data_IF_838819234714
#
_entry.id   IF_838819234714
#
_cell.length_a   1.000
_cell.length_b   1.000
_cell.length_c   1.000
_cell.angle_alpha   90.00
_cell.angle_beta   90.00
_cell.angle_gamma   90.00
#
_symmetry.space_group_name_H-M   'P 1'
#
loop_
_entity.id
_entity.type
_entity.pdbx_description
1 polymer ?
#
# COMPACT_ATOMS: atom_id res chain seq x y z
N UNK A 1 35.01 7.31 42.69
CA UNK A 1 33.72 8.09 41.95
C UNK A 1 32.21 7.35 42.23
N UNK A 2 31.55 8.00 43.05
CA UNK A 2 30.27 7.31 43.44
C UNK A 2 29.24 6.98 42.54
N UNK A 3 28.49 6.28 42.55
CA UNK A 3 27.55 5.15 41.40
C UNK A 3 26.74 7.02 41.10
N UNK A 4 26.54 7.49 42.49
CA UNK A 4 25.34 8.65 42.39
C UNK A 4 25.37 9.84 41.34
N UNK A 5 26.91 9.88 41.10
CA UNK A 5 27.26 10.57 39.65
C UNK A 5 27.16 10.02 38.37
N UNK A 6 26.95 9.04 38.36
CA UNK A 6 26.80 8.49 37.19
C UNK A 6 25.32 8.24 37.05
N UNK A 7 24.11 7.86 37.50
CA UNK A 7 22.80 8.26 37.60
C UNK A 7 22.94 9.91 37.25
N UNK A 8 22.86 10.01 37.80
CA UNK A 8 22.89 11.87 37.35
C UNK A 8 22.82 12.30 36.12
N UNK A 9 24.42 11.39 35.50
CA UNK A 9 24.58 11.91 34.08
C UNK A 9 23.52 11.11 33.14
N UNK A 10 23.02 9.78 33.71
CA UNK A 10 22.24 9.20 32.99
C UNK A 10 20.72 9.44 32.87
N UNK A 11 20.19 10.41 33.86
CA UNK A 11 18.98 11.10 33.88
C UNK A 11 19.16 12.07 32.86
N UNK A 12 20.20 12.63 32.60
CA UNK A 12 20.22 13.67 31.77
C UNK A 12 20.59 13.77 30.52
N UNK A 13 20.77 12.62 30.31
CA UNK A 13 21.20 11.87 28.53
C UNK A 13 19.68 11.47 28.19
N UNK A 14 18.92 10.64 29.05
CA UNK A 14 17.64 10.59 29.29
C UNK A 14 17.00 11.22 28.69
N UNK A 15 16.31 12.26 29.75
CA UNK A 15 16.02 13.39 29.28
C UNK A 15 16.35 14.11 27.90
N UNK A 16 17.41 14.68 27.75
CA UNK A 16 18.20 14.83 26.38
C UNK A 16 17.54 13.81 24.97
N UNK A 17 17.47 12.20 25.06
CA UNK A 17 16.79 11.39 24.14
C UNK A 17 15.28 11.42 23.69
N UNK A 18 15.16 11.97 24.72
CA UNK A 18 13.23 11.73 24.98
C UNK A 18 13.36 13.16 24.26
N UNK A 19 13.46 14.01 24.33
CA UNK A 19 13.66 15.34 23.49
C UNK A 19 14.25 15.16 22.19
N UNK A 20 14.76 14.73 21.89
CA UNK A 20 14.90 14.22 20.30
C UNK A 20 14.10 13.31 19.50
N UNK A 21 13.50 12.26 20.19
CA UNK A 21 12.84 11.09 20.33
C UNK A 21 11.46 12.28 19.62
N UNK A 22 10.88 12.59 20.59
CA UNK A 22 9.26 13.64 20.24
C UNK A 22 9.99 14.79 19.08
N UNK A 23 11.04 15.22 18.93
CA UNK A 23 11.53 16.10 17.46
C UNK A 23 11.13 14.94 16.45
N UNK A 24 11.56 13.88 16.13
CA UNK A 24 11.71 13.17 15.48
C UNK A 24 10.44 12.30 15.24
N UNK A 25 9.61 12.03 16.00
CA UNK A 25 8.11 12.01 15.54
C UNK A 25 7.01 12.52 15.97
N UNK A 26 7.15 13.94 16.20
CA UNK A 26 6.54 14.98 15.47
C UNK A 26 6.74 15.70 13.96
N UNK A 27 8.39 15.46 13.23
CA UNK A 27 8.18 15.33 11.66
C UNK A 27 8.08 14.09 11.05
N UNK A 28 7.95 12.52 11.60
CA UNK A 28 7.86 11.74 10.81
C UNK A 28 5.91 11.70 11.14
N UNK A 29 4.99 12.57 12.08
CA UNK A 29 4.09 12.80 12.03
C UNK A 29 3.41 13.01 10.65
N UNK A 30 3.94 13.93 9.81
CA UNK A 30 3.15 14.11 8.35
C UNK A 30 3.71 12.92 7.59
N UNK A 31 4.66 12.04 7.82
CA UNK A 31 4.93 11.31 6.86
C UNK A 31 3.92 9.57 7.52
N UNK A 32 3.48 9.38 8.75
CA UNK A 32 2.95 8.45 9.09
C UNK A 32 1.21 8.11 8.47
N UNK A 33 0.64 9.30 8.21
CA UNK A 33 -0.35 8.42 7.07
C UNK A 33 -0.50 8.09 5.82
N UNK A 34 0.48 8.30 5.20
CA UNK A 34 0.88 7.75 4.00
C UNK A 34 1.24 6.55 4.34
N UNK A 35 2.39 5.98 5.32
CA UNK A 35 3.52 5.27 5.27
C UNK A 35 2.17 4.20 6.53
N UNK A 36 1.51 4.54 6.89
CA UNK A 36 0.44 3.35 7.02
C UNK A 36 -0.46 2.75 7.03
N UNK A 37 -0.96 3.91 5.58
CA UNK A 37 -1.66 3.17 4.48
C UNK A 37 -0.33 1.97 3.82
N UNK A 38 0.64 2.20 3.39
CA UNK A 38 1.39 1.16 2.69
C UNK A 38 1.32 0.21 3.73
N UNK A 39 1.72 0.20 5.29
CA UNK A 39 2.18 -1.02 5.77
C UNK A 39 0.80 -1.62 6.05
N UNK A 40 -0.65 -0.94 5.99
CA UNK A 40 -1.91 -1.52 6.28
C UNK A 40 -2.06 -2.26 4.80
N UNK A 41 -2.04 -1.71 3.32
CA UNK A 41 -1.82 -2.24 2.05
C UNK A 41 -1.20 -3.07 2.46
N UNK A 42 0.34 -3.80 3.11
CA UNK A 42 1.10 -4.60 2.65
C UNK A 42 -0.01 -5.86 3.94
N UNK A 43 -0.21 -5.48 5.05
CA UNK A 43 -1.07 -6.15 5.95
C UNK A 43 -1.89 -6.67 5.36
N UNK A 44 -2.60 -6.42 4.80
CA UNK A 44 -4.05 -6.65 3.80
C UNK A 44 -3.50 -7.71 2.72
N UNK A 45 -2.75 -7.35 2.09
CA UNK A 45 -2.29 -8.02 0.96
C UNK A 45 -1.69 -9.40 1.97
N UNK A 46 -0.80 -9.10 2.65
CA UNK A 46 -0.10 -10.70 3.27
C UNK A 46 -1.45 -11.59 4.22
N UNK A 47 -2.29 -10.85 4.83
CA UNK A 47 -3.80 -11.11 5.14
C UNK A 47 -4.35 -11.70 3.84
N UNK A 48 -4.28 -11.55 2.81
CA UNK A 48 -4.90 -12.06 1.67
C UNK A 48 -4.41 -12.94 1.07
N UNK A 49 -3.09 -13.30 1.08
CA UNK A 49 -2.22 -14.47 0.54
C UNK A 49 -2.22 -15.61 1.90
N UNK A 50 -2.02 -15.33 3.17
CA UNK A 50 -2.64 -16.34 3.89
C UNK A 50 -3.48 -17.06 3.73
N UNK A 51 -4.79 -16.23 3.76
CA UNK A 51 -6.43 -16.21 3.82
C UNK A 51 -7.24 -16.10 1.98
N UNK A 52 -6.66 -17.05 1.29
CA UNK A 52 -7.30 -16.69 0.03
C UNK A 52 -9.10 -16.98 -0.25
N UNK A 53 -9.28 -17.87 0.84
CA UNK A 53 -10.84 -18.28 0.53
C UNK A 53 -11.87 -17.45 0.86
N UNK A 54 -11.26 -16.63 1.78
CA UNK A 54 -12.33 -15.01 2.54
C UNK A 54 -11.96 -14.29 1.50
N UNK A 55 -11.37 -13.49 0.72
CA UNK A 55 -11.28 -12.71 0.03
C UNK A 55 -12.37 -13.08 -1.63
N UNK A 56 -11.93 -14.11 -2.02
CA UNK A 56 -12.65 -15.10 -3.14
C UNK A 56 -13.77 -15.07 -2.81
N UNK A 57 -14.12 -15.61 -1.97
CA UNK A 57 -15.71 -15.90 -1.10
C UNK A 57 -16.47 -14.72 -1.20
N UNK A 58 -15.63 -13.43 -0.31
CA UNK A 58 -16.42 -12.04 -0.41
C UNK A 58 -16.68 -11.84 -1.53
N UNK A 59 -15.25 -11.67 -2.72
CA UNK A 59 -15.78 -11.26 -3.92
C UNK A 59 -16.69 -12.06 -4.90
N UNK A 60 -17.17 -13.30 -4.81
CA UNK A 60 -18.32 -14.24 -5.30
C UNK A 60 -19.59 -13.82 -4.68
N UNK A 61 -19.65 -13.47 -3.25
CA UNK A 61 -20.40 -13.38 -3.00
C UNK A 61 -21.28 -11.96 -3.23
N UNK A 62 -20.11 -11.12 -3.61
CA UNK A 62 -20.17 -9.96 -4.04
C UNK A 62 -21.45 -9.79 -5.28
N UNK A 63 -20.72 -10.31 -5.96
CA UNK A 63 -20.83 -10.73 -7.57
C UNK A 63 -22.55 -11.83 -7.43
N UNK A 64 -22.66 -12.31 -6.84
CA UNK A 64 -23.67 -13.00 -7.04
C UNK A 64 -24.81 -12.31 -6.55
N UNK A 65 -24.52 -11.30 -5.66
CA UNK A 65 -25.41 -10.46 -4.76
C UNK A 65 -26.25 -9.16 -6.07
N UNK A 66 -25.05 -8.81 -6.69
CA UNK A 66 -24.57 -8.38 -7.40
C UNK A 66 -24.41 -8.00 -9.12
N UNK A 67 -24.82 -9.01 -9.92
CA UNK A 67 -24.36 -9.64 -10.87
C UNK A 67 -24.31 -8.41 -12.11
N UNK A 68 -25.00 -7.68 -12.34
CA UNK A 68 -24.59 -7.10 -13.21
C UNK A 68 -24.24 -6.16 -12.74
N UNK A 69 -23.19 -5.46 -11.27
CA UNK A 69 -22.50 -4.23 -11.46
C UNK A 69 -20.67 -5.14 -11.62
N UNK A 70 -20.87 -6.63 -11.25
CA UNK A 70 -19.43 -7.38 -10.92
C UNK A 70 -19.36 -7.64 -12.72
N UNK A 71 -20.29 -7.76 -13.16
CA UNK A 71 -20.54 -8.05 -15.10
C UNK A 71 -20.03 -6.83 -15.93
N UNK A 72 -20.39 -5.78 -15.41
CA UNK A 72 -19.94 -4.70 -15.97
C UNK A 72 -18.50 -4.08 -15.81
N UNK A 73 -18.19 -4.26 -14.48
CA UNK A 73 -16.69 -4.13 -14.26
C UNK A 73 -15.57 -5.18 -14.50
N UNK A 74 -16.21 -6.30 -14.65
CA UNK A 74 -15.40 -7.34 -15.32
C UNK A 74 -15.25 -6.80 -16.71
N UNK A 75 -16.45 -6.50 -17.56
CA UNK A 75 -16.26 -6.00 -18.96
C UNK A 75 -15.88 -5.19 -19.17
N UNK A 76 -15.87 -4.23 -18.14
CA UNK A 76 -15.33 -3.08 -18.65
C UNK A 76 -13.32 -3.15 -18.67
N UNK A 77 -13.19 -3.80 -17.64
CA UNK A 77 -11.58 -4.02 -17.32
C UNK A 77 -11.17 -5.25 -18.89
N UNK A 78 -11.65 -5.85 -18.80
CA UNK A 78 -11.93 -7.16 -20.03
C UNK A 78 -11.68 -6.08 -21.46
N UNK A 79 -12.88 -5.02 -21.46
CA UNK A 79 -12.83 -3.93 -23.01
C UNK A 79 -11.71 -3.27 -22.86
N UNK A 80 -10.93 -2.92 -21.61
CA UNK A 80 -10.15 -1.45 -21.76
C UNK A 80 -8.68 -2.62 -21.86
N UNK A 81 -8.66 -4.09 -21.59
CA UNK A 81 -7.51 -5.06 -21.39
C UNK A 81 -7.65 -5.05 -23.59
N UNK A 82 -8.77 -5.76 -24.07
CA UNK A 82 -8.89 -5.81 -25.32
C UNK A 82 -8.79 -4.40 -26.11
N UNK A 83 -9.23 -3.38 -25.92
CA UNK A 83 -8.66 -2.24 -26.41
C UNK A 83 -7.26 -2.20 -26.30
N UNK A 84 -6.45 -1.91 -24.95
CA UNK A 84 -5.17 -1.82 -24.85
C UNK A 84 -4.72 -2.93 -26.18
N UNK A 85 -4.60 -4.37 -25.85
CA UNK A 85 -4.22 -4.73 -26.67
C UNK A 85 -4.32 -5.09 -28.34
N UNK A 86 -5.55 -4.62 -28.79
CA UNK A 86 -5.83 -4.31 -29.82
C UNK A 86 -5.02 -2.50 -30.22
N UNK A 87 -4.75 -1.75 -29.47
CA UNK A 87 -4.29 -0.45 -29.71
C UNK A 87 -2.75 -0.88 -29.85
N UNK A 88 -2.37 -2.09 -28.67
CA UNK A 88 -0.89 -2.49 -29.24
C UNK A 88 -0.77 -3.21 -30.74
N UNK A 89 -1.54 -4.24 -30.56
CA UNK A 89 -1.66 -4.16 -32.32
C UNK A 89 -1.08 -3.91 -33.36
N UNK A 90 -2.02 -2.90 -33.32
CA UNK A 90 -2.12 -1.54 -34.09
C UNK A 90 -0.79 -0.44 -34.09
N UNK A 91 -0.15 -0.14 -32.91
CA UNK A 91 1.15 0.26 -32.80
C UNK A 91 2.54 -0.99 -33.73
N UNK A 92 2.12 -1.73 -33.36
CA UNK A 92 2.63 -3.33 -34.16
C UNK A 92 2.60 -3.37 -35.12
N UNK A 93 1.70 -3.00 -36.15
CA UNK A 93 0.66 -3.07 -36.89
C UNK A 93 1.13 -1.39 -37.92
N UNK A 94 1.60 -0.48 -37.31
CA UNK A 94 2.07 0.72 -38.05
C UNK A 94 3.57 0.29 -38.39
N UNK A 95 3.61 -0.07 -39.59
CA UNK A 95 5.17 -0.07 -39.96
C UNK A 95 5.76 0.94 -39.72
N UNK A 96 6.45 2.16 -39.31
CA UNK A 96 7.34 3.35 -39.26
C UNK A 96 7.64 3.46 -40.73
N UNK A 97 6.50 4.17 -41.78
CA UNK A 97 6.81 4.72 -42.84
C UNK A 97 7.89 5.85 -42.70
N UNK A 98 8.94 5.40 -42.50
CA UNK A 98 10.14 6.63 -42.19
C UNK A 98 9.95 6.48 -43.95
N UNK A 99 9.58 7.69 -44.96
CA UNK A 99 9.95 8.51 -46.01
C UNK A 99 10.10 9.68 -45.62
#
# INVERSE_FOLDING_TARGET
MSNDDLVQQQQRLLMRSVALRNNLTDQAQVFKRPLAVADQARAALQWLYRNPQWPIGALVVVAVLKPQRAIIWSSRFLLAWRSFKRVRNWISKLPMQTL
#
